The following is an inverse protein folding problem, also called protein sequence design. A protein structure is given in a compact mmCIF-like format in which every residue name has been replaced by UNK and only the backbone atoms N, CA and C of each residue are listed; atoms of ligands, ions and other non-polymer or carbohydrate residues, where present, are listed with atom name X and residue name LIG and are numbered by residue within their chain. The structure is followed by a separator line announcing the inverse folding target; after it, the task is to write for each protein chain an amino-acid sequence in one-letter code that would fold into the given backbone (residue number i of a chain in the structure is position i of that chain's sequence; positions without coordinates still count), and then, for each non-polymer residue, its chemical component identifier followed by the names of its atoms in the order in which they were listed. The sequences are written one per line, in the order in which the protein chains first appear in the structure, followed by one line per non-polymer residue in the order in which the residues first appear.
data_IF_123461085990
#
_entry.id   IF_123461085990
#
_cell.length_a   1.000
_cell.length_b   1.000
_cell.length_c   1.000
_cell.angle_alpha   90.00
_cell.angle_beta   90.00
_cell.angle_gamma   90.00
#
_symmetry.space_group_name_H-M   'P 1'
#
loop_
_entity.id
_entity.type
_entity.pdbx_description
1 polymer ?
#
# COMPACT_ATOMS: atom_id res chain seq x y z
N UNK A 1 -48.39 -2.87 -97.46
CA UNK A 1 -47.49 -3.11 -97.19
C UNK A 1 -46.03 -1.49 -97.28
N UNK A 2 -45.67 -2.01 -96.10
CA UNK A 2 -43.98 -1.61 -95.35
C UNK A 2 -43.75 0.10 -95.56
N UNK A 3 -43.11 0.40 -94.99
CA UNK A 3 -41.76 1.00 -94.86
C UNK A 3 -41.45 1.81 -93.83
N UNK A 4 -40.41 0.86 -92.76
CA UNK A 4 -39.57 1.73 -91.55
C UNK A 4 -38.60 2.07 -92.14
N UNK A 5 -38.66 3.60 -91.93
CA UNK A 5 -37.26 4.57 -91.50
C UNK A 5 -36.95 6.04 -91.21
N UNK A 6 -36.46 5.64 -89.38
CA UNK A 6 -35.69 7.25 -89.20
C UNK A 6 -35.01 6.56 -87.89
N UNK A 7 -33.65 6.87 -88.37
CA UNK A 7 -32.89 7.03 -87.20
C UNK A 7 -33.13 7.89 -86.29
N UNK A 8 -32.30 7.77 -85.02
CA UNK A 8 -32.26 8.95 -84.10
C UNK A 8 -30.65 8.33 -83.32
N UNK A 9 -30.23 9.37 -83.21
CA UNK A 9 -28.50 9.14 -83.28
C UNK A 9 -28.02 9.50 -81.52
N UNK A 10 -26.98 8.17 -81.45
CA UNK A 10 -25.98 8.13 -80.44
C UNK A 10 -25.81 9.41 -80.24
N UNK A 11 -25.57 10.11 -79.09
CA UNK A 11 -24.77 11.67 -78.96
C UNK A 11 -24.18 11.05 -77.88
N UNK A 12 -22.41 10.79 -78.04
CA UNK A 12 -21.54 10.59 -76.89
C UNK A 12 -21.46 11.84 -76.35
N UNK A 13 -21.59 12.65 -75.34
CA UNK A 13 -21.61 14.02 -74.79
C UNK A 13 -19.68 13.58 -73.95
N UNK A 14 -19.06 14.15 -74.39
CA UNK A 14 -17.80 14.29 -74.13
C UNK A 14 -17.65 15.64 -73.35
N UNK A 15 -17.35 15.07 -72.07
CA UNK A 15 -17.26 16.57 -71.14
C UNK A 15 -16.01 17.15 -71.35
N UNK A 16 -16.67 18.62 -71.74
CA UNK A 16 -14.72 19.66 -72.09
C UNK A 16 -14.46 19.52 -70.89
N UNK A 17 -13.51 19.37 -70.23
CA UNK A 17 -12.80 19.43 -69.35
C UNK A 17 -11.99 20.78 -68.66
N UNK A 18 -11.51 21.60 -70.12
CA UNK A 18 -10.62 22.50 -70.27
C UNK A 18 -11.37 24.31 -70.51
N UNK A 19 -12.87 23.42 -70.10
CA UNK A 19 -13.86 24.76 -69.90
C UNK A 19 -13.59 24.76 -68.29
N UNK A 20 -14.01 23.84 -67.39
CA UNK A 20 -14.75 23.59 -66.35
C UNK A 20 -12.90 24.61 -65.28
N UNK A 21 -12.16 23.95 -65.62
CA UNK A 21 -10.45 24.51 -65.04
C UNK A 21 -10.20 25.83 -64.97
N UNK A 22 -10.79 26.61 -65.78
CA UNK A 22 -10.60 28.11 -66.10
C UNK A 22 -11.55 29.07 -64.66
N UNK A 23 -12.73 28.47 -64.22
CA UNK A 23 -13.04 28.96 -63.30
C UNK A 23 -12.43 28.75 -61.69
N UNK A 24 -12.28 30.23 -61.15
CA UNK A 24 -11.30 30.14 -59.61
C UNK A 24 -11.75 29.45 -58.64
N UNK A 25 -13.24 28.70 -58.93
CA UNK A 25 -13.74 27.86 -57.65
C UNK A 25 -13.66 26.49 -58.24
N UNK A 26 -13.36 25.98 -59.18
CA UNK A 26 -12.95 24.43 -59.56
C UNK A 26 -11.96 24.18 -58.80
N UNK A 27 -10.76 24.27 -58.79
CA UNK A 27 -9.57 24.37 -57.74
C UNK A 27 -9.83 23.82 -56.65
N UNK A 28 -10.69 24.18 -55.40
CA UNK A 28 -10.78 24.39 -54.84
C UNK A 28 -12.06 23.19 -54.42
N UNK A 29 -12.92 22.79 -55.21
CA UNK A 29 -13.88 22.14 -55.38
C UNK A 29 -13.20 20.76 -55.69
N UNK A 30 -12.48 20.24 -56.71
CA UNK A 30 -11.63 19.17 -56.85
C UNK A 30 -10.89 18.70 -55.58
N UNK A 31 -10.67 19.83 -54.58
CA UNK A 31 -9.70 19.43 -53.65
C UNK A 31 -10.53 18.58 -52.43
N UNK A 32 -11.44 19.51 -52.37
CA UNK A 32 -12.74 19.08 -51.40
C UNK A 32 -13.05 17.59 -51.87
N UNK A 33 -12.98 17.33 -53.12
CA UNK A 33 -13.93 15.90 -53.85
C UNK A 33 -12.56 14.92 -53.24
N UNK A 34 -11.61 15.00 -53.81
CA UNK A 34 -10.57 14.20 -53.66
C UNK A 34 -10.17 13.90 -52.03
N UNK A 35 -9.79 15.22 -51.25
CA UNK A 35 -9.96 15.07 -49.99
C UNK A 35 -10.95 13.47 -49.14
N UNK A 36 -12.27 14.57 -49.57
CA UNK A 36 -13.51 13.25 -49.19
C UNK A 36 -12.99 11.92 -49.70
N UNK A 37 -12.94 11.42 -50.73
CA UNK A 37 -11.89 10.25 -51.34
C UNK A 37 -11.18 9.52 -50.44
N UNK A 38 -9.92 10.23 -50.14
CA UNK A 38 -9.08 10.24 -48.93
C UNK A 38 -9.44 9.69 -48.04
N UNK A 39 -10.22 10.49 -47.16
CA UNK A 39 -10.85 10.24 -46.17
C UNK A 39 -12.11 9.04 -46.19
N UNK A 40 -12.36 8.46 -47.29
CA UNK A 40 -13.73 7.56 -46.78
C UNK A 40 -12.57 6.25 -47.41
N UNK A 41 -11.53 6.35 -47.98
CA UNK A 41 -10.44 5.28 -47.99
C UNK A 41 -9.76 4.63 -46.88
N UNK A 42 -9.47 6.00 -45.88
CA UNK A 42 -8.79 5.81 -44.95
C UNK A 42 -9.85 5.26 -43.82
N UNK A 43 -11.41 5.75 -43.94
CA UNK A 43 -12.23 5.19 -43.10
C UNK A 43 -12.02 3.50 -43.24
N UNK A 44 -12.02 3.05 -44.77
CA UNK A 44 -12.33 1.51 -45.23
C UNK A 44 -11.19 1.24 -44.86
N UNK A 45 -9.69 1.13 -45.26
CA UNK A 45 -8.56 0.99 -44.48
C UNK A 45 -8.64 0.45 -42.81
N UNK A 46 -9.14 1.76 -42.01
CA UNK A 46 -9.11 1.35 -40.58
C UNK A 46 -10.46 0.63 -40.00
N UNK A 47 -11.61 0.46 -41.10
CA UNK A 47 -12.93 -0.69 -41.05
C UNK A 47 -12.40 -2.20 -41.15
N UNK A 48 -11.40 -2.15 -42.08
CA UNK A 48 -10.06 -3.32 -42.45
C UNK A 48 -9.27 -4.24 -41.50
N UNK A 49 -9.14 -2.52 -40.96
CA UNK A 49 -7.91 -3.35 -39.70
C UNK A 49 -8.57 -3.17 -38.21
N UNK A 50 -9.91 -3.09 -38.44
CA UNK A 50 -10.56 -3.30 -36.74
C UNK A 50 -10.89 -4.55 -36.45
N UNK A 51 -10.17 -5.50 -35.97
CA UNK A 51 -10.06 -6.60 -35.03
C UNK A 51 -11.35 -5.87 -34.16
N UNK A 52 -12.50 -6.17 -34.19
CA UNK A 52 -12.96 -5.59 -32.95
C UNK A 52 -12.81 -7.35 -32.57
N UNK A 53 -11.85 -7.73 -31.44
CA UNK A 53 -12.22 -9.04 -30.91
C UNK A 53 -13.49 -9.02 -30.12
N UNK A 54 -14.18 -9.71 -30.63
CA UNK A 54 -15.45 -10.27 -30.03
C UNK A 54 -15.39 -11.17 -28.82
N UNK A 55 -15.20 -11.72 -27.48
CA UNK A 55 -14.99 -12.08 -26.35
C UNK A 55 -15.46 -13.21 -26.93
N UNK A 56 -16.09 -13.83 -27.48
CA UNK A 56 -16.38 -15.14 -28.49
C UNK A 56 -15.84 -15.87 -29.09
N UNK A 57 -15.08 -14.96 -29.95
CA UNK A 57 -13.72 -15.63 -30.64
C UNK A 57 -13.14 -16.56 -30.13
N UNK A 58 -13.28 -17.80 -30.66
CA UNK A 58 -12.45 -18.94 -30.05
C UNK A 58 -10.64 -18.79 -30.63
N UNK A 59 -9.98 -18.86 -29.26
CA UNK A 59 -8.58 -18.42 -29.51
C UNK A 59 -8.01 -19.68 -30.38
N UNK A 60 -7.71 -19.70 -31.65
CA UNK A 60 -7.39 -20.53 -32.48
C UNK A 60 -5.71 -20.84 -32.15
N UNK A 61 -5.99 -21.68 -30.81
CA UNK A 61 -4.20 -21.88 -30.33
C UNK A 61 -3.18 -22.83 -31.81
N UNK A 62 -2.55 -21.95 -32.59
CA UNK A 62 -1.46 -22.78 -33.80
C UNK A 62 -0.84 -23.83 -32.48
N UNK A 63 -0.92 -25.09 -32.24
CA UNK A 63 0.33 -25.68 -31.86
C UNK A 63 1.28 -25.93 -32.62
N UNK A 64 2.48 -25.19 -32.22
CA UNK A 64 3.64 -25.35 -32.45
C UNK A 64 3.91 -26.96 -31.70
N UNK A 65 4.21 -27.75 -32.19
CA UNK A 65 4.83 -29.06 -32.46
C UNK A 65 6.08 -28.99 -31.89
N UNK A 66 6.78 -27.94 -31.09
CA UNK A 66 8.41 -27.90 -30.55
C UNK A 66 8.04 -27.23 -29.63
N UNK A 67 7.63 -26.33 -29.25
CA UNK A 67 7.53 -25.56 -27.79
C UNK A 67 7.66 -26.10 -26.53
N UNK A 68 8.56 -25.52 -25.64
CA UNK A 68 8.45 -25.91 -24.50
C UNK A 68 7.19 -26.03 -23.57
N UNK A 69 6.72 -27.25 -23.19
CA UNK A 69 5.47 -27.46 -22.68
C UNK A 69 5.96 -27.58 -21.26
N UNK A 70 5.55 -25.98 -21.06
CA UNK A 70 5.80 -25.44 -19.91
C UNK A 70 4.67 -25.68 -18.98
N UNK A 71 4.37 -26.16 -17.60
CA UNK A 71 3.07 -26.74 -16.81
C UNK A 71 1.93 -25.30 -16.70
N UNK A 72 0.71 -25.80 -17.52
CA UNK A 72 -0.41 -25.01 -16.85
C UNK A 72 -0.98 -25.56 -15.57
N UNK A 73 -1.61 -24.42 -14.65
CA UNK A 73 -2.15 -24.56 -13.87
C UNK A 73 -2.19 -23.72 -12.21
N UNK A 74 -1.70 -22.01 -12.86
CA UNK A 74 -1.65 -21.29 -12.04
C UNK A 74 -2.00 -20.00 -12.57
N UNK A 75 -2.78 -19.64 -12.53
CA UNK A 75 -3.55 -17.97 -12.87
C UNK A 75 -2.66 -17.00 -12.64
N UNK A 76 -1.92 -16.38 -13.70
CA UNK A 76 -1.03 -15.77 -13.30
C UNK A 76 -1.62 -14.52 -12.27
N UNK A 77 -1.18 -13.95 -11.25
CA UNK A 77 -1.78 -13.34 -10.67
C UNK A 77 -0.86 -11.97 -11.34
N UNK A 78 -1.13 -11.12 -11.33
CA UNK A 78 -0.36 -10.01 -12.30
C UNK A 78 0.98 -9.32 -11.29
N UNK A 79 1.84 -9.25 -11.59
CA UNK A 79 2.52 -8.86 -11.33
C UNK A 79 3.05 -7.32 -11.49
N UNK A 80 2.61 -6.32 -11.53
CA UNK A 80 2.33 -5.26 -12.13
C UNK A 80 1.70 -4.19 -10.76
N UNK A 81 2.62 -3.50 -10.17
CA UNK A 81 2.22 -2.19 -9.65
C UNK A 81 2.33 -1.29 -10.49
N UNK A 82 1.12 -1.34 -11.39
CA UNK A 82 0.69 -0.46 -12.09
C UNK A 82 0.12 0.99 -11.01
N UNK A 83 1.01 1.42 -10.96
CA UNK A 83 1.01 3.20 -10.49
C UNK A 83 0.40 3.50 -9.56
N UNK A 84 0.17 2.62 -8.64
CA UNK A 84 -1.06 2.55 -6.81
C UNK A 84 -0.15 3.98 -6.77
N UNK A 85 -0.86 4.26 -5.99
CA UNK A 85 -0.51 5.81 -4.55
C UNK A 85 -1.02 5.34 -3.39
N UNK A 86 -0.26 6.17 -2.88
CA UNK A 86 -0.35 5.36 -0.94
C UNK A 86 -1.55 6.14 -0.52
N UNK A 87 -2.71 5.23 -0.01
CA UNK A 87 -3.37 5.86 0.91
C UNK A 87 -3.46 5.49 1.93
N UNK A 88 -4.13 6.62 2.80
CA UNK A 88 -4.52 6.01 4.41
C UNK A 88 -4.84 4.78 4.50
N UNK A 89 -4.79 3.95 5.66
CA UNK A 89 -5.34 2.51 5.77
C UNK A 89 -6.75 2.41 6.48
N UNK A 90 -7.49 3.17 5.69
CA UNK A 90 -8.90 3.46 6.33
C UNK A 90 -10.15 3.23 4.82
N UNK A 91 -11.22 3.00 4.93
CA UNK A 91 -12.27 3.32 4.00
C UNK A 91 -12.19 4.90 3.45
N UNK A 92 -12.86 6.12 4.80
CA UNK A 92 -13.29 6.54 4.87
C UNK A 92 -12.71 8.12 5.30
N UNK A 93 -11.59 8.78 4.72
CA UNK A 93 -11.31 9.66 5.48
C UNK A 93 -11.92 11.12 6.56
N UNK A 94 -13.13 11.41 6.12
CA UNK A 94 -14.57 12.27 6.84
C UNK A 94 -14.68 11.40 8.55
N UNK A 95 -14.19 9.94 8.70
CA UNK A 95 -14.56 9.61 9.54
C UNK A 95 -13.67 9.35 10.86
N UNK A 96 -12.48 9.53 10.24
CA UNK A 96 -11.11 9.22 10.85
C UNK A 96 -10.10 10.79 11.34
N UNK A 97 -9.25 10.80 12.60
CA UNK A 97 -9.09 12.19 12.81
C UNK A 97 -7.43 11.50 12.95
N UNK A 98 -6.09 12.25 12.82
CA UNK A 98 -4.70 11.82 13.25
C UNK A 98 -4.79 12.71 14.30
N UNK A 99 -4.57 11.50 15.82
CA UNK A 99 -4.34 11.97 17.05
C UNK A 99 -2.85 11.82 17.71
N UNK A 100 -1.87 11.21 16.49
CA UNK A 100 -1.04 10.79 16.80
C UNK A 100 0.23 10.84 15.49
N UNK A 101 0.98 12.35 15.47
CA UNK A 101 1.63 12.65 14.23
C UNK A 101 3.37 11.94 14.39
N UNK A 102 4.39 11.86 13.03
CA UNK A 102 5.48 11.76 13.15
C UNK A 102 6.37 12.11 13.51
N UNK A 103 8.10 11.90 14.58
CA UNK A 103 8.53 12.59 14.93
C UNK A 103 9.39 13.46 14.19
N UNK A 104 9.29 14.22 13.79
CA UNK A 104 10.42 15.08 13.10
C UNK A 104 11.77 15.61 13.85
N UNK A 105 12.74 15.33 13.79
CA UNK A 105 14.07 15.57 14.65
C UNK A 105 14.21 17.38 14.24
N UNK A 106 13.95 18.08 12.74
CA UNK A 106 13.86 19.44 12.34
C UNK A 106 12.58 19.75 12.76
N UNK A 107 11.35 19.34 13.28
CA UNK A 107 10.25 19.97 13.96
C UNK A 107 10.36 21.36 15.18
N UNK A 108 9.45 21.92 15.08
CA UNK A 108 9.54 22.77 16.75
C UNK A 108 8.96 21.96 17.80
N UNK A 109 9.70 22.34 19.23
CA UNK A 109 9.78 21.89 20.23
C UNK A 109 8.14 21.27 20.28
N UNK A 110 7.10 21.97 19.80
CA UNK A 110 5.50 21.68 20.15
C UNK A 110 5.34 20.51 19.39
N UNK A 111 5.79 20.59 18.37
CA UNK A 111 5.49 19.54 17.33
C UNK A 111 6.07 18.09 17.35
N UNK A 112 7.27 18.21 18.29
CA UNK A 112 8.15 17.09 18.72
C UNK A 112 7.52 16.71 20.05
N UNK A 113 6.67 17.17 21.08
CA UNK A 113 6.28 17.01 22.18
C UNK A 113 5.15 16.20 21.89
N UNK A 114 4.82 16.85 20.96
CA UNK A 114 2.75 16.12 20.41
C UNK A 114 2.94 14.90 19.83
N UNK A 115 4.63 14.90 18.98
CA UNK A 115 4.88 13.68 18.25
C UNK A 115 5.63 12.14 19.06
N UNK A 116 5.32 12.37 20.23
CA UNK A 116 6.30 11.51 21.56
C UNK A 116 5.00 10.49 22.11
N UNK A 117 5.77 9.64 22.23
CA UNK A 117 4.76 8.09 22.63
C UNK A 117 5.21 8.18 24.10
N UNK A 118 4.27 8.04 25.00
CA UNK A 118 4.81 7.66 26.56
C UNK A 118 4.20 6.36 27.49
N UNK A 119 5.43 5.66 27.41
CA UNK A 119 5.20 4.21 27.45
C UNK A 119 6.07 4.04 28.95
N UNK A 120 5.75 3.24 29.77
CA UNK A 120 6.50 2.91 30.99
C UNK A 120 7.64 3.91 31.61
N UNK A 121 7.30 4.77 31.68
CA UNK A 121 7.76 5.89 32.17
C UNK A 121 9.32 6.64 31.32
N UNK A 122 8.92 6.18 30.03
CA UNK A 122 9.94 6.56 28.72
C UNK A 122 9.00 7.47 27.41
N UNK A 123 9.94 8.38 27.36
CA UNK A 123 9.03 9.44 25.85
C UNK A 123 9.95 8.33 24.61
N UNK A 124 9.06 7.39 24.24
CA UNK A 124 9.36 6.90 22.01
C UNK A 124 9.20 8.06 20.98
N UNK A 125 9.82 8.11 20.29
CA UNK A 125 9.78 8.99 18.94
C UNK A 125 8.33 7.97 18.44
N UNK A 126 7.49 8.53 17.93
CA UNK A 126 6.25 8.46 17.08
C UNK A 126 6.88 7.86 15.64
N UNK A 127 6.66 6.99 15.17
CA UNK A 127 7.43 6.13 13.97
C UNK A 127 6.54 6.23 13.17
N UNK A 128 5.35 5.93 13.31
CA UNK A 128 3.97 6.56 12.20
C UNK A 128 3.22 7.71 12.80
N UNK A 129 1.83 7.70 12.15
CA UNK A 129 0.54 8.14 12.29
C UNK A 129 -0.05 7.25 13.16
N UNK A 130 -0.77 7.87 14.15
CA UNK A 130 -2.00 7.68 14.99
C UNK A 130 -3.33 7.86 13.96
N UNK A 131 -4.60 6.78 14.15
CA UNK A 131 -6.01 6.59 13.34
C UNK A 131 -6.52 6.85 14.35
N UNK A 132 -7.46 7.28 15.03
CA UNK A 132 -8.64 7.29 15.65
C UNK A 132 -9.80 8.02 15.24
N UNK A 133 -11.18 7.68 15.47
CA UNK A 133 -12.58 7.92 15.66
C UNK A 133 -12.57 9.04 16.46
N UNK A 134 -13.42 9.89 16.72
CA UNK A 134 -14.20 10.42 18.06
C UNK A 134 -15.32 9.39 18.50
N UNK A 135 -15.18 9.57 19.83
CA UNK A 135 -16.14 8.50 20.61
C UNK A 135 -15.37 7.42 20.60
N UNK A 136 -13.94 7.44 20.25
CA UNK A 136 -13.40 5.60 20.64
C UNK A 136 -13.90 4.26 20.37
N UNK A 137 -14.93 4.74 19.14
CA UNK A 137 -15.12 3.97 18.32
C UNK A 137 -13.95 2.90 17.49
N UNK A 138 -14.29 1.42 17.91
CA UNK A 138 -13.61 0.57 16.37
C UNK A 138 -13.98 0.91 14.88
N UNK A 139 -13.37 0.71 14.01
CA UNK A 139 -13.26 0.96 12.56
C UNK A 139 -12.25 0.12 11.97
N UNK A 140 -12.73 -0.25 10.75
CA UNK A 140 -12.04 -1.15 9.52
C UNK A 140 -11.43 -0.43 9.39
N UNK A 141 -9.94 -1.36 9.06
CA UNK A 141 -8.23 -0.68 8.83
C UNK A 141 -8.10 -1.23 7.70
N UNK A 142 -7.79 -0.65 6.87
CA UNK A 142 -7.33 -1.09 5.09
C UNK A 142 -6.06 -1.36 4.54
N UNK A 143 -5.84 -2.13 3.76
CA UNK A 143 -4.41 -2.28 3.12
C UNK A 143 -4.28 -0.95 2.46
N UNK A 144 -3.43 -0.03 3.11
CA UNK A 144 -2.33 0.93 2.07
C UNK A 144 -2.08 1.11 0.67
N UNK A 145 -1.55 -0.71 0.26
CA UNK A 145 -1.19 -0.42 -1.09
C UNK A 145 -1.15 -1.85 -1.09
N UNK A 146 -1.26 -2.69 -2.43
CA UNK A 146 -1.44 -3.66 -2.67
C UNK A 146 -0.09 -4.63 -2.24
N UNK A 147 -0.01 -5.87 -1.78
CA UNK A 147 1.01 -6.62 -1.04
C UNK A 147 1.05 -7.65 -0.90
N UNK A 148 1.80 -8.82 0.25
CA UNK A 148 2.04 -9.79 0.29
C UNK A 148 2.06 -9.95 2.43
N UNK A 149 1.35 -10.50 3.05
CA UNK A 149 1.18 -10.53 4.27
C UNK A 149 2.48 -11.06 4.64
N UNK A 150 3.16 -10.13 5.34
CA UNK A 150 4.54 -11.05 5.88
C UNK A 150 4.50 -11.18 7.36
N UNK A 151 3.68 -10.69 8.65
CA UNK A 151 3.32 -11.00 9.60
C UNK A 151 1.61 -10.62 9.69
N UNK A 152 1.15 -11.53 10.61
CA UNK A 152 0.03 -11.45 11.02
C UNK A 152 -0.28 -11.78 12.35
N UNK A 153 0.08 -11.44 13.65
CA UNK A 153 0.09 -11.68 15.09
C UNK A 153 -0.14 -11.02 16.08
N UNK A 154 -0.55 -11.68 17.09
CA UNK A 154 -0.69 -11.07 18.42
C UNK A 154 0.05 -10.83 19.44
N UNK A 155 0.57 -9.13 19.66
CA UNK A 155 1.52 -9.12 20.28
C UNK A 155 1.03 -8.16 21.55
N UNK A 156 1.84 -8.76 22.60
CA UNK A 156 1.50 -8.23 24.02
C UNK A 156 1.30 -6.90 24.76
N UNK A 157 1.82 -6.15 23.70
CA UNK A 157 2.02 -4.60 23.62
C UNK A 157 1.78 -3.64 22.53
N UNK A 158 1.90 -4.53 21.42
CA UNK A 158 1.34 -3.56 19.99
C UNK A 158 0.21 -3.83 20.29
N UNK A 159 -0.45 -4.52 20.58
CA UNK A 159 -2.19 -5.40 19.78
C UNK A 159 -1.96 -6.05 19.06
N UNK A 160 -2.91 -6.54 18.14
CA UNK A 160 -2.62 -7.37 16.39
C UNK A 160 -2.36 -6.73 15.78
N UNK A 161 -0.58 -6.91 15.12
CA UNK A 161 -0.01 -6.30 13.70
C UNK A 161 0.12 -7.28 13.16
N UNK A 162 -0.21 -5.99 12.08
CA UNK A 162 0.06 -6.79 10.23
C UNK A 162 1.02 -5.58 9.59
N UNK A 163 1.84 -6.48 9.03
CA UNK A 163 3.18 -6.05 8.07
C UNK A 163 3.04 -6.73 6.79
N UNK A 164 2.82 -5.45 6.05
CA UNK A 164 2.59 -6.02 4.49
C UNK A 164 3.79 -5.63 3.34
N UNK A 165 4.47 -6.73 3.13
CA UNK A 165 5.73 -6.35 1.90
C UNK A 165 4.83 -6.02 0.79
N UNK A 166 5.18 -4.68 0.40
CA UNK A 166 4.86 -4.01 -1.33
C UNK A 166 5.92 -4.16 -2.03
N UNK A 167 6.69 -5.30 -2.14
CA UNK A 167 8.21 -5.03 -2.88
C UNK A 167 8.87 -4.29 -2.47
N UNK A 168 10.26 -3.99 -3.61
CA UNK A 168 11.42 -2.78 -3.06
C UNK A 168 11.85 -2.53 -2.05
N UNK A 169 11.13 -2.89 -1.37
CA UNK A 169 11.52 -2.83 0.10
C UNK A 169 10.83 -1.56 1.16
N UNK A 170 9.84 -1.83 0.62
CA UNK A 170 8.21 -0.98 0.79
C UNK A 170 7.73 -1.51 2.05
N UNK A 171 7.49 -1.51 3.03
CA UNK A 171 7.00 -2.20 4.33
C UNK A 171 5.80 -1.15 4.86
N UNK A 172 4.52 -1.49 4.90
CA UNK A 172 3.71 -1.02 5.99
C UNK A 172 3.24 -1.72 7.01
N UNK A 173 3.08 -1.06 8.18
CA UNK A 173 2.93 -1.93 9.35
C UNK A 173 1.29 -1.41 9.91
N UNK A 174 1.03 -1.99 10.79
CA UNK A 174 -0.62 -1.63 11.10
C UNK A 174 -0.31 -2.44 12.53
N UNK A 175 -0.18 -1.64 13.49
CA UNK A 175 -0.26 -2.01 15.02
C UNK A 175 -1.96 -1.35 15.38
N UNK A 176 -1.79 -2.22 16.80
CA UNK A 176 -3.16 -1.84 17.64
C UNK A 176 -4.18 -2.49 17.43
N UNK A 177 -4.38 -3.14 16.42
CA UNK A 177 -5.05 -4.25 15.93
C UNK A 177 -6.04 -4.75 16.89
N UNK A 178 -7.47 -4.67 16.82
CA UNK A 178 -8.56 -5.22 17.88
C UNK A 178 -8.84 -6.66 17.44
N UNK A 179 -8.85 -6.89 16.20
CA UNK A 179 -9.10 -7.86 15.55
C UNK A 179 -8.37 -8.21 14.32
N UNK A 180 -7.51 -9.43 13.38
CA UNK A 180 -7.43 -9.55 12.32
C UNK A 180 -8.49 -10.58 11.44
N UNK A 181 -8.42 -10.05 10.10
CA UNK A 181 -8.98 -10.61 8.82
C UNK A 181 -8.37 -11.21 7.59
N UNK A 182 -6.84 -11.15 8.15
CA UNK A 182 -6.28 -11.73 7.50
C UNK A 182 -4.57 -12.88 8.17
N UNK A 183 -3.99 -13.52 7.32
CA UNK A 183 -3.33 -14.74 7.95
C UNK A 183 -2.24 -14.28 7.70
N UNK A 184 -0.51 -14.64 8.00
CA UNK A 184 0.45 -14.65 7.42
C UNK A 184 0.63 -15.15 5.89
N UNK A 185 1.03 -15.16 4.63
CA UNK A 185 0.81 -15.65 3.59
C UNK A 185 0.09 -15.07 2.58
N UNK A 186 -0.97 -13.91 3.28
CA UNK A 186 -2.24 -13.41 2.38
C UNK A 186 -1.72 -12.87 1.04
N UNK A 187 -2.15 -12.80 0.15
CA UNK A 187 -1.84 -11.56 -0.68
C UNK A 187 -3.14 -10.34 -0.62
N UNK A 188 -2.90 -9.25 -0.39
CA UNK A 188 -3.78 -8.14 -0.28
C UNK A 188 -3.44 -7.46 -1.27
N UNK A 189 -5.01 -6.76 -1.60
CA UNK A 189 -5.04 -5.37 -2.58
C UNK A 189 -4.95 -3.96 -1.61
N UNK A 190 -5.22 -3.27 -2.82
CA UNK A 190 -4.82 -1.96 -1.71
C UNK A 190 -6.84 -1.68 -1.13
N UNK A 191 -6.83 -0.90 -0.17
CA UNK A 191 -8.30 -1.48 0.25
C UNK A 191 -8.90 -2.40 1.11
N UNK A 192 -8.05 -3.59 0.76
CA UNK A 192 -9.20 -4.83 1.55
C UNK A 192 -8.59 -4.97 3.04
N UNK A 193 -9.67 -4.91 3.68
CA UNK A 193 -9.90 -4.78 4.81
C UNK A 193 -8.58 -6.61 5.47
N UNK A 194 -7.74 -5.64 6.21
CA UNK A 194 -6.82 -6.61 7.45
C UNK A 194 -7.10 -6.80 8.51
N UNK A 195 -8.03 -5.66 9.28
CA UNK A 195 -8.54 -5.87 10.25
C UNK A 195 -9.70 -4.89 11.13
N UNK A 196 -9.29 -4.68 12.41
CA UNK A 196 -10.28 -3.31 13.25
C UNK A 196 -9.42 -2.64 14.04
N UNK A 197 -9.85 -1.63 14.25
CA UNK A 197 -8.66 -0.60 15.24
C UNK A 197 -9.38 -0.60 16.73
N UNK A 198 -7.71 -1.17 17.33
CA UNK A 198 -8.28 -1.30 19.02
C UNK A 198 -7.32 -0.79 20.08
N UNK A 199 -6.86 -1.19 21.13
CA UNK A 199 -6.34 -0.67 22.16
C UNK A 199 -4.98 -1.59 22.03
N UNK A 200 -3.79 -0.89 22.30
CA UNK A 200 -2.54 -0.99 22.69
C UNK A 200 -2.08 -1.09 24.28
N UNK A 201 -1.06 -1.33 25.29
CA UNK A 201 -0.67 -0.90 25.91
C UNK A 201 0.46 0.47 25.47
N UNK A 202 1.40 -0.06 24.20
CA UNK A 202 2.08 1.41 24.48
C UNK A 202 2.00 2.62 24.05
N UNK A 203 0.56 2.94 23.73
CA UNK A 203 0.05 4.23 23.45
C UNK A 203 -1.22 4.01 24.07
N UNK A 204 -1.30 4.51 24.99
CA UNK A 204 -2.90 4.02 25.51
C UNK A 204 -3.35 5.64 25.65
N UNK A 205 -2.93 6.61 25.07
CA UNK A 205 -3.44 7.76 24.95
C UNK A 205 -3.76 7.54 23.70
N UNK A 206 -3.86 7.00 23.26
CA UNK A 206 -4.73 7.66 21.76
C UNK A 206 -5.68 6.58 21.68
N UNK A 207 -6.28 5.95 22.67
CA UNK A 207 -7.58 5.28 22.93
C UNK A 207 -7.89 4.21 22.04
N UNK A 208 -8.69 3.79 21.01
CA UNK A 208 -9.25 2.87 19.99
C UNK A 208 -8.60 3.81 18.88
N UNK A 209 -7.48 2.74 18.19
CA UNK A 209 -6.58 3.32 16.94
C UNK A 209 -6.23 2.49 16.54
N UNK A 210 -5.87 2.59 14.67
CA UNK A 210 -4.66 1.86 14.69
C UNK A 210 -3.29 2.73 14.54
N UNK A 211 -2.31 1.94 14.70
CA UNK A 211 -0.52 2.95 14.89
C UNK A 211 -0.16 2.37 13.23
N UNK A 212 0.01 3.31 12.40
CA UNK A 212 0.77 3.43 11.16
C UNK A 212 1.68 3.63 10.60
N UNK A 213 2.72 2.73 9.98
CA UNK A 213 4.20 3.31 9.87
C UNK A 213 3.65 2.69 8.12
N UNK A 214 5.08 3.35 7.46
CA UNK A 214 5.20 3.23 6.29
C UNK A 214 6.72 2.78 6.66
N UNK A 215 7.34 1.83 5.79
CA UNK A 215 8.89 1.82 5.93
C UNK A 215 9.65 1.70 4.57
N UNK A 216 10.93 1.86 4.46
CA UNK A 216 11.61 1.99 2.97
C UNK A 216 12.78 1.23 4.07
N UNK A 217 12.85 0.08 3.05
CA UNK A 217 14.11 -0.64 3.27
C UNK A 217 14.73 -0.69 4.92
N UNK A 218 13.72 -0.71 5.98
CA UNK A 218 13.89 -1.14 7.24
C UNK A 218 13.52 0.51 7.75
N UNK A 219 13.10 1.75 7.11
CA UNK A 219 13.64 2.69 8.31
C UNK A 219 12.04 3.71 8.00
N UNK A 220 11.92 3.57 8.82
CA UNK A 220 10.29 4.51 8.82
C UNK A 220 10.61 6.04 8.04
N UNK A 221 9.52 6.38 7.45
CA UNK A 221 9.29 7.55 7.12
C UNK A 221 7.98 8.05 7.53
N UNK A 222 8.24 10.02 7.09
CA UNK A 222 6.80 9.86 7.61
C UNK A 222 5.79 9.73 6.43
N UNK A 223 4.58 9.26 7.12
CA UNK A 223 3.44 8.79 6.32
C UNK A 223 2.69 10.17 5.67
N UNK A 224 2.75 11.01 6.31
CA UNK A 224 1.90 12.16 5.64
C UNK A 224 2.76 13.03 4.23
N UNK A 225 3.97 12.68 4.53
CA UNK A 225 4.57 13.18 3.50
C UNK A 225 4.54 12.02 2.30
N UNK A 226 4.20 11.46 2.11
CA UNK A 226 4.13 10.81 1.11
C UNK A 226 2.81 9.98 0.64
N UNK A 227 1.78 10.06 1.58
CA UNK A 227 0.45 9.90 1.27
C UNK A 227 -0.05 10.87 -0.10
N UNK A 228 -0.86 10.13 -1.10
CA UNK A 228 -1.22 10.30 -2.32
C UNK A 228 -0.13 10.64 -3.24
N UNK A 229 1.20 9.98 -3.35
CA UNK A 229 2.06 10.02 -4.16
C UNK A 229 2.19 8.40 -4.36
N UNK A 230 2.63 8.31 -6.06
CA UNK A 230 2.60 7.23 -6.51
C UNK A 230 3.94 6.42 -5.95
N UNK A 231 3.37 4.72 -5.58
CA UNK A 231 4.79 4.24 -4.98
C UNK A 231 6.62 4.51 -5.53
N UNK A 232 5.70 4.58 -7.12
CA UNK A 232 7.38 4.95 -7.16
C UNK A 232 7.99 5.94 -6.92
N UNK A 233 7.64 6.86 -6.53
CA UNK A 233 8.17 7.93 -5.33
C UNK A 233 8.88 7.52 -4.33
N UNK A 234 8.42 6.39 -3.51
CA UNK A 234 8.89 5.86 -2.08
C UNK A 234 10.37 5.01 -2.77
N UNK A 235 10.10 4.26 -3.96
CA UNK A 235 11.19 3.25 -4.58
C UNK A 235 12.66 4.54 -4.60
N UNK A 236 12.24 5.55 -5.29
CA UNK A 236 13.46 6.52 -5.09
C UNK A 236 13.70 7.81 -4.43
N UNK A 237 13.18 6.95 -3.04
CA UNK A 237 13.45 7.89 -1.44
C UNK A 237 14.84 6.84 -1.38
N UNK A 238 16.19 7.55 -1.61
CA UNK A 238 17.56 6.69 -1.36
C UNK A 238 17.69 7.05 0.14
N UNK A 239 17.60 5.99 0.91
CA UNK A 239 18.66 6.67 2.12
C UNK A 239 18.28 7.11 3.04
N UNK A 240 17.69 6.77 3.88
CA UNK A 240 16.74 7.06 4.74
C UNK A 240 18.15 6.32 5.77
N UNK A 241 19.02 5.53 5.95
CA UNK A 241 19.90 4.99 6.20
C UNK A 241 21.16 5.85 6.84
N UNK A 242 21.11 6.76 6.61
CA UNK A 242 22.56 7.56 7.22
C UNK A 242 22.07 8.20 8.91
N UNK A 243 20.81 8.35 9.25
CA UNK A 243 20.61 8.81 10.80
C UNK A 243 20.29 7.80 12.20
N UNK A 244 20.05 6.41 11.43
CA UNK A 244 19.68 5.50 12.28
C UNK A 244 20.58 4.86 13.01
N UNK A 245 21.88 4.96 12.43
CA UNK A 245 22.74 3.80 13.62
C UNK A 245 23.83 4.15 14.62
N UNK A 246 23.59 5.49 15.29
CA UNK A 246 23.99 5.84 16.56
C UNK A 246 23.21 5.43 17.82
N UNK A 247 21.91 4.75 17.72
CA UNK A 247 20.94 4.71 19.23
C UNK A 247 20.63 3.77 19.87
N UNK A 248 20.93 1.96 19.05
CA UNK A 248 20.18 1.14 19.47
C UNK A 248 21.45 0.21 19.89
N UNK A 249 22.51 0.18 19.95
CA UNK A 249 22.91 -0.93 20.80
C UNK A 249 24.02 -0.04 22.25
N UNK A 250 23.15 -0.18 22.83
CA UNK A 250 23.57 -0.02 24.63
C UNK A 250 22.02 -0.43 25.33
N UNK A 251 21.12 -1.75 25.27
CA UNK A 251 20.96 -1.79 26.95
C UNK A 251 20.43 -3.16 26.97
N UNK A 252 20.37 -4.00 26.45
CA UNK A 252 19.63 -5.80 26.70
C UNK A 252 21.18 -6.79 26.74
N UNK A 253 21.63 -7.02 28.63
CA UNK A 253 21.86 -7.59 28.90
C UNK A 253 22.17 -7.42 30.26
N UNK A 254 21.38 -8.02 31.27
CA UNK A 254 22.08 -8.53 32.78
C UNK A 254 20.23 -8.56 33.43
N UNK A 255 19.96 -9.30 33.60
CA UNK A 255 18.94 -9.62 34.85
C UNK A 255 18.79 -11.34 33.55
N UNK A 256 19.63 -12.20 33.73
CA UNK A 256 19.15 -13.94 33.82
C UNK A 256 20.16 -14.62 34.70
N UNK A 257 20.38 -14.28 35.60
CA UNK A 257 20.96 -15.51 36.79
C UNK A 257 20.32 -16.29 38.28
N UNK A 258 19.68 -17.48 37.77
CA UNK A 258 19.07 -18.15 38.88
C UNK A 258 19.57 -18.51 39.90
N UNK A 259 19.09 -18.30 41.35
CA UNK A 259 19.35 -18.95 42.82
C UNK A 259 19.11 -20.26 43.06
N UNK A 260 20.02 -20.76 42.58
CA UNK A 260 20.13 -22.79 43.26
C UNK A 260 21.33 -22.29 44.00
N UNK A 261 20.61 -23.21 45.35
CA UNK A 261 21.96 -23.22 46.14
C UNK A 261 23.00 -24.10 46.26
N UNK A 262 23.79 -24.08 47.20
CA UNK A 262 24.53 -24.67 47.97
C UNK A 262 25.09 -24.04 48.91
N UNK A 263 25.24 -23.81 50.49
CA UNK A 263 26.13 -25.28 51.08
C UNK A 263 27.30 -24.78 51.12
N UNK A 264 27.93 -25.09 52.72
CA UNK A 264 29.48 -25.30 53.63
C UNK A 264 29.31 -23.48 54.18
N UNK A 265 29.29 -23.73 54.79
CA UNK A 265 29.76 -23.94 56.60
C UNK A 265 31.53 -23.56 56.88
N UNK A 266 31.38 -22.52 58.05
CA UNK A 266 32.00 -22.49 58.70
C UNK A 266 31.90 -21.80 60.15
N UNK A 267 32.38 -22.82 60.84
CA UNK A 267 32.08 -22.46 62.55
C UNK A 267 33.38 -21.74 63.16
N UNK A 268 32.95 -20.83 63.45
CA UNK A 268 33.10 -21.03 65.37
C UNK A 268 33.57 -19.60 66.40
N UNK A 269 32.38 -20.14 67.57
CA UNK A 269 32.40 -19.62 68.54
C UNK A 269 32.78 -17.98 68.57
N UNK A 270 32.33 -17.16 69.43
CA UNK A 270 32.45 -16.55 71.02
C UNK A 270 30.66 -16.43 72.28
N UNK A 271 30.90 -17.23 73.25
CA UNK A 271 30.17 -16.89 74.21
C UNK A 271 30.11 -15.18 74.92
N UNK A 272 29.01 -14.84 74.65
CA UNK A 272 28.59 -14.50 76.60
C UNK A 272 27.06 -14.22 76.31
N UNK A 273 26.80 -14.80 77.72
CA UNK A 273 25.16 -14.78 78.46
C UNK A 273 24.67 -13.46 78.75
N UNK A 274 23.11 -13.36 78.66
CA UNK A 274 22.65 -12.95 80.17
C UNK A 274 20.93 -13.44 80.26
N UNK A 275 20.96 -14.31 80.60
CA UNK A 275 19.63 -14.68 81.24
C UNK A 275 19.03 -13.59 82.22
N UNK A 276 17.88 -13.31 81.80
CA UNK A 276 16.80 -12.96 83.21
C UNK A 276 15.51 -12.60 82.89
N UNK A 277 14.64 -13.76 83.22
CA UNK A 277 13.14 -14.01 83.68
C UNK A 277 12.38 -13.44 83.70
N UNK A 278 11.09 -13.87 82.99
CA UNK A 278 9.47 -13.64 83.11
C UNK A 278 9.89 -13.45 85.09
N UNK A 279 8.58 -12.62 84.99
CA UNK A 279 8.02 -12.68 86.12
C UNK A 279 6.30 -12.39 86.20
N UNK A 280 5.56 -12.40 86.76
CA UNK A 280 4.36 -12.30 86.74
C UNK A 280 3.31 -11.33 87.35
N UNK A 281 2.51 -10.87 87.39
CA UNK A 281 0.61 -10.39 87.55
C UNK A 281 0.67 -9.18 88.36
N UNK A 282 -0.17 -8.73 87.60
CA UNK A 282 -1.45 -8.24 88.37
C UNK A 282 -1.92 -7.26 90.46
N UNK A 283 -2.18 -6.08 90.24
CA UNK A 283 -2.65 -5.45 91.51
C UNK A 283 -1.99 -4.27 92.00
N UNK A 284 -2.60 -2.76 91.89
CA UNK A 284 -2.77 -2.43 92.79
C UNK A 284 -3.62 -1.36 92.00
#
# INVERSE_FOLDING_TARGET
MRDENKQSSKKEETFNLQRFLKKRWALPAIYLAVAALLLSAFFFMQSQNGQIANPDDPIDVEENPNGPTGMHGEDAVPVTTDGEVVKLPISDENEVEIVGTFYDVNGTAEEQQAALVYYNNYYYQNKGIDLAKDGEESFDVTAALSGTVVKAEQDSLLGYVVEVDHDNGIVTHYHSLGELNVEQGDTVRQGDILGSAGRNLYNENAGVHVHFEIRKDGIAINPEDVLQQPVSFLEDLEGASEEATEGEDEKESEDARDGEGEGEDESDREEQNDDVKEDTNEDA
#
